data_IF_871193105715
#
_entry.id   IF_871193105715
#
_cell.length_a   1.000
_cell.length_b   1.000
_cell.length_c   1.000
_cell.angle_alpha   90.00
_cell.angle_beta   90.00
_cell.angle_gamma   90.00
#
_symmetry.space_group_name_H-M   'P 1'
#
loop_
_entity.id
_entity.type
_entity.pdbx_description
1 polymer ?
#
# COMPACT_ATOMS: atom_id res chain seq x y z
N UNK A 1 -14.23 -18.70 -2.50
CA UNK A 1 -14.64 -17.48 -3.44
C UNK A 1 -15.48 -18.54 -4.51
N UNK A 2 -14.69 -19.44 -5.40
CA UNK A 2 -14.97 -20.12 -6.48
C UNK A 2 -16.18 -21.05 -6.15
N UNK A 3 -16.02 -21.80 -5.06
CA UNK A 3 -17.01 -22.45 -4.92
C UNK A 3 -18.36 -22.12 -4.70
N UNK A 4 -18.27 -20.83 -4.28
CA UNK A 4 -19.90 -20.13 -4.06
C UNK A 4 -20.56 -19.99 -5.17
N UNK A 5 -19.41 -19.16 -6.38
CA UNK A 5 -19.50 -18.58 -7.68
C UNK A 5 -20.26 -20.12 -8.20
N UNK A 6 -19.49 -20.63 -8.16
CA UNK A 6 -20.15 -21.99 -8.63
C UNK A 6 -21.19 -22.60 -8.50
N UNK A 7 -21.61 -22.83 -7.40
CA UNK A 7 -22.76 -23.59 -7.51
C UNK A 7 -24.08 -22.23 -7.25
N UNK A 8 -24.23 -20.98 -7.19
CA UNK A 8 -24.63 -20.20 -7.26
C UNK A 8 -25.17 -20.17 -8.64
N UNK A 9 -24.32 -20.03 -9.55
CA UNK A 9 -24.22 -19.96 -10.88
C UNK A 9 -24.93 -21.33 -11.33
N UNK A 10 -24.61 -22.61 -10.93
CA UNK A 10 -24.96 -23.46 -11.22
C UNK A 10 -26.83 -23.40 -11.10
N UNK A 11 -26.82 -23.46 -9.82
CA UNK A 11 -28.64 -22.89 -9.29
C UNK A 11 -29.26 -22.68 -10.59
N UNK A 12 -28.56 -21.13 -10.49
CA UNK A 12 -29.42 -20.58 -11.82
C UNK A 12 -29.71 -20.92 -13.01
N UNK A 13 -28.36 -21.88 -13.06
CA UNK A 13 -28.73 -22.29 -15.23
C UNK A 13 -29.33 -23.59 -15.05
N UNK A 14 -29.63 -24.17 -13.85
CA UNK A 14 -30.11 -25.53 -13.26
C UNK A 14 -31.25 -25.99 -14.76
N UNK A 15 -32.12 -24.87 -14.87
CA UNK A 15 -32.64 -25.23 -15.80
C UNK A 15 -32.87 -24.30 -17.40
N UNK A 16 -31.66 -24.38 -17.66
CA UNK A 16 -31.20 -23.73 -19.00
C UNK A 16 -30.44 -25.05 -19.62
N UNK A 17 -29.65 -24.49 -21.08
CA UNK A 17 -29.63 -25.39 -21.69
C UNK A 17 -27.75 -24.64 -21.58
N UNK A 18 -27.59 -23.95 -20.54
CA UNK A 18 -25.82 -23.56 -20.32
C UNK A 18 -25.23 -24.12 -18.68
N UNK A 19 -24.61 -24.45 -18.65
CA UNK A 19 -24.36 -24.78 -17.62
C UNK A 19 -22.52 -24.35 -17.56
N UNK A 20 -22.26 -24.36 -16.21
CA UNK A 20 -20.87 -23.53 -15.69
C UNK A 20 -19.96 -24.81 -15.79
N UNK A 21 -19.37 -24.77 -16.80
CA UNK A 21 -17.63 -25.26 -16.88
C UNK A 21 -16.31 -25.58 -15.56
N UNK A 22 -16.12 -24.21 -15.62
CA UNK A 22 -15.34 -23.56 -14.67
C UNK A 22 -15.21 -22.26 -14.53
N UNK A 23 -14.82 -22.39 -12.78
CA UNK A 23 -14.47 -21.02 -12.79
C UNK A 23 -13.53 -20.81 -11.44
N UNK A 24 -12.46 -20.19 -11.97
CA UNK A 24 -11.28 -19.88 -11.39
C UNK A 24 -10.49 -18.57 -11.33
N UNK A 25 -10.32 -17.95 -10.07
CA UNK A 25 -9.18 -16.93 -9.81
C UNK A 25 -8.08 -16.91 -10.72
N UNK A 26 -8.05 -15.23 -10.98
CA UNK A 26 -6.66 -14.64 -11.64
C UNK A 26 -5.71 -14.10 -10.74
N UNK A 27 -6.88 -13.15 -9.93
CA UNK A 27 -5.90 -12.17 -9.13
C UNK A 27 -6.96 -11.52 -8.20
N UNK A 28 -6.48 -11.15 -7.42
CA UNK A 28 -7.14 -10.44 -5.71
C UNK A 28 -8.58 -10.04 -6.70
N UNK A 29 -9.57 -10.09 -6.39
CA UNK A 29 -11.16 -9.80 -6.63
C UNK A 29 -11.38 -10.23 -8.09
N UNK A 30 -10.83 -11.12 -8.58
CA UNK A 30 -11.13 -11.19 -10.56
C UNK A 30 -10.83 -12.85 -10.37
N UNK A 31 -12.58 -13.21 -10.51
CA UNK A 31 -12.91 -14.45 -10.99
C UNK A 31 -13.05 -14.56 -12.23
N UNK A 32 -12.92 -15.39 -13.35
CA UNK A 32 -12.90 -16.23 -14.39
C UNK A 32 -14.31 -17.36 -14.06
N UNK A 33 -14.99 -17.20 -15.09
CA UNK A 33 -16.32 -18.11 -15.40
C UNK A 33 -16.42 -18.34 -16.56
N UNK A 34 -16.31 -19.61 -16.85
CA UNK A 34 -16.09 -20.76 -18.66
C UNK A 34 -17.36 -21.09 -18.02
N UNK A 35 -18.87 -21.10 -19.22
CA UNK A 35 -19.96 -21.47 -19.15
C UNK A 35 -19.97 -22.49 -21.30
N UNK A 36 -20.64 -23.32 -20.73
CA UNK A 36 -20.44 -24.05 -22.12
C UNK A 36 -22.41 -24.35 -22.20
N UNK A 37 -22.78 -24.67 -23.56
CA UNK A 37 -23.73 -24.80 -24.30
C UNK A 37 -24.11 -26.51 -23.44
N UNK A 38 -25.00 -26.86 -23.76
CA UNK A 38 -25.28 -28.37 -23.24
C UNK A 38 -25.81 -29.08 -25.05
N UNK A 39 -26.11 -27.80 -25.45
CA UNK A 39 -26.84 -27.92 -26.67
C UNK A 39 -25.42 -27.91 -27.94
N UNK A 40 -25.66 -28.43 -28.96
CA UNK A 40 -24.78 -28.33 -30.23
C UNK A 40 -24.83 -26.45 -30.96
N UNK A 41 -25.65 -26.09 -30.65
CA UNK A 41 -26.10 -24.59 -31.21
C UNK A 41 -25.82 -23.96 -30.17
N UNK A 42 -24.64 -22.55 -30.51
CA UNK A 42 -24.63 -21.32 -29.85
C UNK A 42 -26.15 -20.76 -29.71
N UNK A 43 -26.02 -20.10 -28.48
CA UNK A 43 -27.79 -19.69 -28.36
C UNK A 43 -27.46 -18.21 -29.30
N UNK A 44 -28.61 -17.81 -30.00
CA UNK A 44 -28.51 -16.66 -31.04
C UNK A 44 -28.70 -15.29 -30.43
N UNK A 45 -29.14 -15.58 -29.36
CA UNK A 45 -29.69 -14.04 -28.24
C UNK A 45 -28.96 -14.71 -26.66
N UNK A 46 -28.31 -13.68 -26.60
CA UNK A 46 -27.85 -13.46 -25.10
C UNK A 46 -29.18 -13.22 -24.03
N UNK A 47 -30.19 -13.18 -24.66
CA UNK A 47 -30.97 -12.52 -23.66
C UNK A 47 -31.47 -13.95 -22.19
N UNK A 48 -31.37 -14.89 -22.48
CA UNK A 48 -31.33 -15.87 -21.41
C UNK A 48 -30.35 -15.66 -20.24
N UNK A 49 -29.28 -15.55 -20.74
CA UNK A 49 -27.70 -15.84 -20.00
C UNK A 49 -28.01 -14.30 -19.39
N UNK A 50 -27.80 -13.31 -19.90
CA UNK A 50 -27.88 -11.76 -19.62
C UNK A 50 -28.82 -11.89 -18.10
N UNK A 51 -30.32 -12.19 -17.87
CA UNK A 51 -31.07 -12.21 -17.07
C UNK A 51 -30.28 -13.06 -16.17
N UNK A 52 -29.83 -14.20 -15.82
CA UNK A 52 -29.34 -14.97 -14.98
C UNK A 52 -28.09 -14.30 -15.08
N UNK A 53 -27.38 -13.81 -15.04
CA UNK A 53 -25.83 -12.90 -14.94
C UNK A 53 -26.61 -11.78 -14.22
N UNK A 54 -27.56 -11.17 -14.55
CA UNK A 54 -27.99 -9.64 -13.55
C UNK A 54 -28.54 -10.13 -12.13
N UNK A 55 -29.15 -11.27 -12.34
CA UNK A 55 -29.61 -12.27 -10.71
C UNK A 55 -28.78 -12.73 -10.16
N UNK A 56 -27.32 -13.18 -10.93
CA UNK A 56 -26.63 -13.53 -9.98
C UNK A 56 -25.62 -12.07 -9.05
N UNK A 57 -25.55 -10.61 -10.46
CA UNK A 57 -25.04 -9.83 -10.04
C UNK A 57 -25.61 -9.53 -8.99
N UNK A 58 -27.33 -9.36 -8.70
CA UNK A 58 -27.72 -8.94 -8.06
C UNK A 58 -27.86 -9.55 -6.37
N UNK A 59 -28.15 -10.91 -6.62
CA UNK A 59 -27.85 -11.93 -5.60
C UNK A 59 -25.97 -11.55 -4.61
N UNK A 60 -25.18 -11.84 -5.40
CA UNK A 60 -23.77 -11.30 -5.10
C UNK A 60 -23.69 -9.99 -4.20
N UNK A 61 -24.31 -8.82 -4.80
CA UNK A 61 -24.65 -7.75 -4.00
C UNK A 61 -25.10 -7.23 -2.65
N UNK A 62 -26.33 -8.81 -2.63
CA UNK A 62 -26.97 -7.92 -1.36
C UNK A 62 -26.21 -9.29 -0.71
N UNK A 63 -25.61 -9.92 -1.00
CA UNK A 63 -25.30 -11.02 0.45
C UNK A 63 -23.47 -11.41 0.53
N UNK A 64 -22.67 -10.60 -0.21
CA UNK A 64 -21.08 -11.00 -0.57
C UNK A 64 -20.73 -9.27 -0.70
N UNK A 65 -20.71 -8.82 -1.59
CA UNK A 65 -20.39 -7.76 -1.95
C UNK A 65 -20.92 -6.29 -2.46
N UNK A 66 -21.39 -5.21 -2.12
CA UNK A 66 -21.83 -4.15 -2.14
C UNK A 66 -21.73 -3.85 -3.57
N UNK A 67 -20.05 -3.86 -4.22
CA UNK A 67 -20.57 -3.43 -5.71
C UNK A 67 -19.55 -4.55 -6.12
N UNK A 68 -20.06 -4.89 -7.59
CA UNK A 68 -19.23 -5.97 -8.25
C UNK A 68 -19.38 -5.35 -10.23
N UNK A 69 -18.23 -5.48 -10.64
CA UNK A 69 -18.12 -5.50 -11.71
C UNK A 69 -18.18 -6.82 -12.62
N UNK A 70 -19.18 -7.12 -13.77
CA UNK A 70 -19.72 -8.58 -14.47
C UNK A 70 -19.51 -7.83 -15.93
N UNK A 71 -18.67 -8.86 -16.28
CA UNK A 71 -18.60 -8.73 -18.06
C UNK A 71 -18.74 -9.64 -18.57
N UNK A 72 -19.34 -10.07 -19.65
CA UNK A 72 -20.30 -11.23 -20.33
C UNK A 72 -19.64 -11.45 -21.83
N UNK A 73 -18.97 -12.27 -22.19
CA UNK A 73 -18.21 -12.25 -23.34
C UNK A 73 -19.21 -12.80 -24.46
N UNK A 74 -19.13 -13.20 -25.69
CA UNK A 74 -19.82 -14.08 -26.52
C UNK A 74 -19.69 -15.56 -26.31
N UNK A 75 -20.59 -16.34 -27.15
CA UNK A 75 -20.15 -17.57 -27.45
C UNK A 75 -19.30 -18.19 -28.46
N UNK A 76 -18.07 -18.73 -28.78
CA UNK A 76 -17.20 -18.83 -28.98
C UNK A 76 -16.65 -20.40 -28.85
N UNK A 77 -15.95 -20.43 -30.15
CA UNK A 77 -15.17 -21.91 -29.43
C UNK A 77 -13.99 -21.80 -28.65
N UNK A 78 -13.34 -22.66 -28.25
CA UNK A 78 -12.47 -23.00 -27.37
C UNK A 78 -10.96 -22.10 -28.07
N UNK A 79 -10.60 -22.10 -29.01
CA UNK A 79 -9.71 -21.37 -29.67
C UNK A 79 -10.09 -19.71 -29.85
N UNK A 80 -11.01 -19.47 -30.18
CA UNK A 80 -11.75 -18.04 -29.53
C UNK A 80 -11.63 -17.37 -28.42
N UNK A 81 -11.58 -18.38 -26.96
CA UNK A 81 -11.54 -17.97 -25.81
C UNK A 81 -10.26 -16.58 -25.24
N UNK A 82 -9.05 -17.41 -25.86
CA UNK A 82 -7.69 -16.37 -25.56
C UNK A 82 -8.30 -14.88 -26.47
N UNK A 83 -8.61 -15.01 -26.89
CA UNK A 83 -8.99 -13.19 -27.76
C UNK A 83 -10.58 -12.77 -27.20
N UNK A 84 -11.52 -13.44 -26.49
CA UNK A 84 -11.93 -13.18 -25.86
C UNK A 84 -11.91 -12.51 -24.65
N UNK A 85 -10.76 -13.42 -23.56
CA UNK A 85 -10.60 -13.03 -22.43
C UNK A 85 -9.81 -11.34 -22.87
N UNK A 86 -8.88 -11.38 -23.85
CA UNK A 86 -8.12 -10.23 -24.12
C UNK A 86 -9.44 -8.87 -24.18
N UNK A 87 -10.70 -9.15 -24.70
CA UNK A 87 -11.27 -8.21 -25.03
C UNK A 87 -12.20 -7.98 -23.58
N UNK A 88 -12.57 -8.70 -22.93
CA UNK A 88 -13.51 -8.55 -21.97
C UNK A 88 -12.36 -7.95 -20.47
N UNK A 89 -11.02 -8.06 -20.59
CA UNK A 89 -10.13 -7.39 -19.68
C UNK A 89 -9.84 -6.05 -20.40
N UNK A 90 -10.05 -5.71 -21.53
CA UNK A 90 -9.90 -3.92 -22.05
C UNK A 90 -11.29 -3.35 -21.68
N UNK A 91 -12.45 -4.44 -21.90
CA UNK A 91 -13.36 -4.01 -21.22
C UNK A 91 -14.25 -3.26 -19.83
N UNK A 92 -13.43 -4.23 -19.18
CA UNK A 92 -13.22 -3.84 -18.06
C UNK A 92 -12.16 -2.63 -17.68
N UNK A 93 -10.76 -2.79 -18.13
CA UNK A 93 -10.20 -1.87 -18.25
C UNK A 93 -10.92 -0.26 -18.96
N UNK A 94 -11.69 -0.48 -19.24
CA UNK A 94 -12.21 1.00 -19.91
C UNK A 94 -13.27 1.27 -19.33
N UNK A 95 -14.20 0.52 -18.55
CA UNK A 95 -14.95 0.61 -17.81
C UNK A 95 -15.70 0.62 -16.41
N UNK A 96 -14.30 0.94 -15.37
CA UNK A 96 -13.81 0.68 -14.02
C UNK A 96 -15.45 1.70 -13.67
N UNK A 97 -16.00 2.76 -13.85
CA UNK A 97 -17.10 3.19 -13.04
C UNK A 97 -18.42 2.77 -12.96
N UNK A 98 -18.63 1.41 -13.59
CA UNK A 98 -19.87 0.92 -13.74
C UNK A 98 -19.71 -0.47 -12.65
N UNK A 99 -20.84 -0.14 -11.97
CA UNK A 99 -20.95 -1.04 -11.31
C UNK A 99 -22.53 -2.10 -10.87
N UNK A 100 -22.03 -3.30 -10.44
CA UNK A 100 -23.75 -3.76 -10.50
C UNK A 100 -24.57 -3.89 -11.44
N UNK A 101 -23.92 -3.88 -12.76
CA UNK A 101 -24.17 -4.24 -14.41
C UNK A 101 -23.35 -4.72 -14.71
N UNK A 102 -24.51 -5.75 -15.64
CA UNK A 102 -23.79 -6.86 -16.36
C UNK A 102 -23.13 -6.26 -17.62
N UNK A 103 -21.80 -6.12 -17.92
CA UNK A 103 -21.83 -5.36 -19.53
C UNK A 103 -21.58 -6.56 -20.51
N UNK A 104 -21.77 -6.35 -21.89
CA UNK A 104 -21.67 -7.59 -22.90
C UNK A 104 -20.85 -6.80 -23.68
N UNK A 105 -20.16 -7.94 -24.41
CA UNK A 105 -18.69 -7.52 -25.19
C UNK A 105 -19.38 -7.31 -26.69
N UNK A 106 -20.45 -7.20 -26.51
CA UNK A 106 -20.86 -7.31 -27.90
C UNK A 106 -21.49 -5.63 -27.74
N UNK A 107 -21.92 -5.31 -27.15
CA UNK A 107 -22.48 -3.88 -27.09
C UNK A 107 -21.37 -2.56 -26.34
N UNK A 108 -20.89 -3.41 -25.86
CA UNK A 108 -19.79 -2.38 -24.67
C UNK A 108 -18.71 -1.58 -26.29
N UNK A 109 -19.36 -0.01 -25.70
CA UNK A 109 -18.37 0.55 -26.27
C UNK A 109 -17.47 1.42 -25.44
N UNK A 110 -15.64 1.45 -25.92
CA UNK A 110 -15.20 2.31 -24.42
C UNK A 110 -15.49 3.59 -24.75
N UNK A 111 -15.29 4.44 -23.53
CA UNK A 111 -15.45 5.80 -23.43
C UNK A 111 -14.35 6.55 -24.36
N UNK A 112 -14.42 7.83 -24.83
CA UNK A 112 -13.51 8.23 -25.74
C UNK A 112 -13.47 9.67 -24.72
N UNK A 113 -12.26 9.12 -24.15
CA UNK A 113 -11.91 10.09 -23.07
C UNK A 113 -10.60 10.77 -23.54
N UNK A 114 -10.41 12.04 -23.78
CA UNK A 114 -9.63 12.63 -23.95
C UNK A 114 -9.22 13.56 -22.42
N UNK A 115 -8.11 12.57 -21.66
CA UNK A 115 -7.81 12.93 -20.33
C UNK A 115 -7.50 14.74 -20.45
N UNK A 116 -7.90 15.58 -19.53
CA UNK A 116 -7.56 17.14 -19.51
C UNK A 116 -7.66 17.55 -17.78
N UNK A 117 -6.52 17.03 -17.12
CA UNK A 117 -6.68 17.69 -16.25
C UNK A 117 -6.29 19.27 -15.85
N UNK A 118 -8.16 20.08 -15.80
CA UNK A 118 -8.04 21.36 -15.66
C UNK A 118 -7.76 21.73 -14.11
N UNK A 119 -6.99 20.85 -13.57
CA UNK A 119 -6.89 20.77 -11.78
C UNK A 119 -5.71 21.25 -11.37
N UNK A 120 -4.85 20.95 -12.40
CA UNK A 120 -3.14 20.79 -12.08
C UNK A 120 -2.97 22.12 -11.28
N UNK A 121 -3.22 23.20 -12.15
CA UNK A 121 -2.48 24.51 -11.76
C UNK A 121 -3.05 24.76 -9.94
N UNK A 122 -4.30 24.39 -10.01
CA UNK A 122 -4.82 24.64 -8.17
C UNK A 122 -4.30 23.81 -7.57
N UNK A 123 -3.80 22.41 -7.79
CA UNK A 123 -2.85 21.33 -6.94
C UNK A 123 -1.86 21.89 -6.53
N UNK A 124 -1.22 22.59 -7.37
CA UNK A 124 -0.13 22.89 -7.51
C UNK A 124 -0.03 24.25 -6.36
N UNK A 125 -0.89 25.24 -6.62
CA UNK A 125 -0.85 25.63 -5.50
C UNK A 125 -1.23 25.83 -4.29
N UNK A 126 -2.17 24.85 -4.08
CA UNK A 126 -2.91 24.23 -2.58
C UNK A 126 -1.44 23.28 -1.99
N UNK A 127 -0.72 23.16 -2.63
CA UNK A 127 0.72 22.08 -2.06
C UNK A 127 1.42 23.63 -1.70
N UNK A 128 1.60 24.50 -2.83
CA UNK A 128 2.77 25.88 -2.03
C UNK A 128 2.24 26.37 -1.10
N UNK A 129 0.93 26.49 -0.69
CA UNK A 129 0.10 26.46 0.62
C UNK A 129 0.15 25.44 1.76
N UNK A 130 0.61 24.53 1.49
CA UNK A 130 0.49 23.05 2.11
C UNK A 130 -0.81 23.28 3.06
N UNK A 131 -1.54 22.95 2.18
CA UNK A 131 -3.10 22.38 2.01
C UNK A 131 -3.61 21.11 1.50
N UNK A 132 -3.15 20.11 2.43
CA UNK A 132 -3.31 18.46 1.78
C UNK A 132 -4.43 19.03 1.52
N UNK A 133 -5.51 18.60 3.02
CA UNK A 133 -6.83 18.46 2.64
C UNK A 133 -7.66 19.34 1.73
N UNK A 134 -7.47 20.41 1.45
CA UNK A 134 -8.07 21.33 0.38
C UNK A 134 -7.82 20.57 -0.94
N UNK A 135 -6.89 19.87 -1.52
CA UNK A 135 -6.40 19.63 -2.17
C UNK A 135 -6.78 18.43 -2.53
N UNK A 136 -6.89 17.14 -1.62
CA UNK A 136 -7.36 16.07 -1.38
C UNK A 136 -9.48 16.03 -1.42
N UNK A 137 -10.02 17.03 -0.94
CA UNK A 137 -11.51 17.34 -1.05
C UNK A 137 -11.59 17.83 -2.59
N UNK A 138 -10.68 18.75 -2.97
CA UNK A 138 -10.53 19.10 -4.71
C UNK A 138 -10.56 17.59 -5.60
N UNK A 139 -9.36 16.82 -5.75
CA UNK A 139 -9.46 15.56 -6.37
C UNK A 139 -10.26 14.98 -5.90
N UNK A 140 -11.19 14.56 -5.01
CA UNK A 140 -12.17 13.80 -4.49
C UNK A 140 -13.69 14.25 -5.41
N UNK A 141 -13.75 15.61 -5.59
CA UNK A 141 -15.07 16.30 -6.31
C UNK A 141 -14.67 15.82 -7.64
N UNK A 142 -13.89 16.16 -8.02
CA UNK A 142 -13.25 15.46 -9.51
C UNK A 142 -13.34 14.28 -9.97
N UNK A 143 -13.28 13.39 -9.26
CA UNK A 143 -13.09 12.00 -9.53
C UNK A 143 -14.89 11.91 -9.47
N UNK A 144 -15.43 11.95 -8.11
CA UNK A 144 -16.84 11.94 -8.46
C UNK A 144 -17.60 12.21 -9.68
N UNK A 145 -16.93 13.38 -10.19
CA UNK A 145 -17.67 14.19 -11.46
C UNK A 145 -17.63 13.27 -12.44
N UNK A 146 -16.40 12.65 -12.70
CA UNK A 146 -15.95 11.68 -13.45
C UNK A 146 -16.31 10.95 -13.65
N UNK A 147 -16.45 9.93 -12.58
CA UNK A 147 -17.38 8.76 -12.28
C UNK A 147 -18.63 8.99 -12.88
N UNK A 148 -19.51 10.05 -12.06
CA UNK A 148 -21.18 10.10 -12.69
C UNK A 148 -20.71 10.09 -14.48
N UNK A 149 -20.12 10.34 -14.94
CA UNK A 149 -20.14 10.77 -16.12
C UNK A 149 -19.67 9.50 -16.87
N UNK A 150 -19.26 8.51 -16.15
CA UNK A 150 -18.74 6.99 -16.79
C UNK A 150 -17.61 7.22 -17.37
N UNK A 151 -16.43 8.09 -16.93
CA UNK A 151 -15.49 8.36 -17.73
C UNK A 151 -14.11 7.72 -16.90
N UNK A 152 -13.99 7.21 -15.87
CA UNK A 152 -13.05 6.36 -15.54
C UNK A 152 -12.60 5.36 -15.91
N UNK A 153 -11.32 5.22 -16.85
CA UNK A 153 -10.65 4.24 -17.21
C UNK A 153 -9.82 4.14 -16.81
N UNK A 154 -8.94 2.66 -17.07
CA UNK A 154 -7.41 2.64 -16.84
C UNK A 154 -6.59 3.64 -17.38
N UNK A 155 -6.37 4.27 -18.50
CA UNK A 155 -5.62 4.93 -19.27
C UNK A 155 -6.26 6.70 -18.41
N UNK A 156 -7.21 6.76 -18.09
CA UNK A 156 -7.45 8.05 -17.17
C UNK A 156 -6.38 7.89 -16.01
N UNK A 157 -7.18 6.61 -15.20
CA UNK A 157 -6.47 6.91 -13.72
C UNK A 157 -4.71 6.80 -14.14
N UNK A 158 -4.15 6.44 -15.20
CA UNK A 158 -2.73 5.93 -15.21
C UNK A 158 -2.39 7.35 -15.41
N UNK A 159 -3.35 8.55 -16.48
CA UNK A 159 -2.90 9.76 -16.54
C UNK A 159 -2.75 10.72 -15.03
N UNK A 160 -3.88 10.57 -14.60
CA UNK A 160 -4.07 11.27 -13.43
C UNK A 160 -3.12 10.65 -11.82
N UNK A 161 -2.59 9.82 -12.30
CA UNK A 161 -1.87 9.55 -11.17
C UNK A 161 -0.29 10.03 -11.50
N UNK A 162 -0.07 9.78 -12.50
CA UNK A 162 0.87 10.72 -13.51
C UNK A 162 1.30 11.96 -13.19
N UNK A 163 0.35 12.57 -13.32
CA UNK A 163 0.36 14.21 -12.78
C UNK A 163 0.25 14.63 -11.61
N UNK A 164 -0.58 13.68 -10.53
CA UNK A 164 -0.38 14.07 -9.00
C UNK A 164 1.03 13.50 -8.86
N UNK A 165 1.45 12.34 -9.12
CA UNK A 165 3.25 12.33 -8.94
C UNK A 165 3.93 12.82 -8.98
N UNK A 166 3.69 13.68 -10.23
CA UNK A 166 4.87 14.51 -11.30
C UNK A 166 4.63 15.92 -10.02
N UNK A 167 3.53 16.63 -10.00
CA UNK A 167 3.04 17.94 -9.29
C UNK A 167 3.53 17.23 -7.71
N UNK A 168 3.43 16.78 -7.14
CA UNK A 168 4.04 16.25 -5.68
C UNK A 168 5.78 15.95 -5.37
N UNK A 169 6.31 15.55 -7.07
CA UNK A 169 7.54 15.08 -6.83
C UNK A 169 8.39 16.56 -7.12
N UNK A 170 7.88 17.28 -8.10
CA UNK A 170 8.29 18.71 -8.64
C UNK A 170 8.22 19.90 -7.43
N UNK A 171 7.05 19.49 -6.28
CA UNK A 171 7.43 20.46 -5.42
C UNK A 171 8.23 19.76 -4.07
N UNK A 172 8.41 18.70 -4.43
CA UNK A 172 9.44 18.48 -3.22
C UNK A 172 11.30 18.79 -3.53
N UNK A 173 10.80 18.26 -5.18
CA UNK A 173 12.25 18.49 -5.78
C UNK A 173 12.53 20.64 -5.62
N UNK A 174 11.34 21.23 -5.36
CA UNK A 174 11.95 22.75 -5.53
C UNK A 174 12.34 23.07 -4.12
N UNK A 175 12.14 22.00 -3.04
CA UNK A 175 12.32 22.45 -1.76
C UNK A 175 13.44 21.48 -1.35
N UNK A 176 14.57 20.67 -2.29
CA UNK A 176 15.65 19.79 -2.33
C UNK A 176 15.17 18.76 -0.97
N UNK A 177 14.37 18.40 -1.44
CA UNK A 177 13.45 16.75 -0.50
C UNK A 177 13.64 15.66 -1.91
N UNK A 178 14.42 15.02 -1.58
CA UNK A 178 13.98 13.31 -2.61
C UNK A 178 12.87 12.56 -2.72
N UNK A 179 12.28 12.79 -3.07
CA UNK A 179 11.22 11.85 -2.91
C UNK A 179 11.43 10.22 -2.63
N UNK A 180 12.38 9.98 -3.21
CA UNK A 180 12.39 8.50 -3.03
C UNK A 180 12.80 8.27 -1.46
N UNK A 181 13.35 9.17 -0.74
CA UNK A 181 13.55 8.99 1.02
C UNK A 181 11.44 9.04 1.55
N UNK A 182 10.57 9.27 0.72
CA UNK A 182 9.89 9.38 1.77
C UNK A 182 8.79 8.38 0.78
N UNK A 183 9.34 7.62 -0.37
CA UNK A 183 8.08 7.03 -1.00
C UNK A 183 8.30 4.89 -1.44
N UNK A 184 9.57 5.17 -0.89
CA UNK A 184 10.69 3.70 -1.89
C UNK A 184 10.38 2.70 -0.49
N UNK A 185 9.02 2.79 0.04
CA UNK A 185 8.85 1.53 0.69
C UNK A 185 7.14 0.82 0.36
N UNK A 186 7.47 -0.96 0.79
CA UNK A 186 6.58 -1.46 0.10
C UNK A 186 5.36 -1.15 0.04
N UNK A 187 4.54 -0.28 0.82
CA UNK A 187 3.15 0.21 1.18
C UNK A 187 3.41 0.94 0.12
N UNK A 188 3.96 2.29 0.15
CA UNK A 188 3.83 3.09 -1.28
C UNK A 188 3.73 2.25 -2.40
N UNK A 189 4.53 1.10 -2.71
CA UNK A 189 4.74 0.11 -3.92
C UNK A 189 3.09 -0.17 -4.39
N UNK A 190 2.41 -0.99 -3.05
CA UNK A 190 1.37 -1.76 -3.31
C UNK A 190 0.08 -0.17 -3.20
N UNK A 191 0.02 1.12 -2.57
CA UNK A 191 -0.36 1.86 -2.84
C UNK A 191 -0.77 2.27 -4.32
N UNK A 192 0.70 2.84 -4.86
CA UNK A 192 0.93 2.91 -6.27
C UNK A 192 0.34 2.01 -7.25
N UNK A 193 0.36 0.59 -7.25
CA UNK A 193 -0.30 -0.43 -7.93
C UNK A 193 -1.62 -0.24 -8.08
N UNK A 194 -2.26 -0.51 -6.67
CA UNK A 194 -3.47 -0.76 -6.46
C UNK A 194 -4.53 0.63 -7.22
N UNK A 195 -3.97 1.67 -6.87
CA UNK A 195 -4.38 3.37 -7.21
C UNK A 195 -5.15 3.10 -8.49
N UNK A 196 -4.79 2.31 -9.82
CA UNK A 196 -5.10 1.62 -11.02
C UNK A 196 -6.56 0.95 -10.86
N UNK A 197 -7.07 0.25 -9.90
CA UNK A 197 -8.43 -0.67 -9.44
C UNK A 197 -9.88 0.43 -9.75
N UNK A 198 -9.14 1.61 -9.06
CA UNK A 198 -10.62 2.16 -9.05
C UNK A 198 -10.64 3.72 -8.46
N UNK A 199 -11.26 4.54 -8.01
CA UNK A 199 -11.60 5.94 -7.41
C UNK A 199 -11.14 5.60 -5.95
N UNK A 200 -11.90 4.47 -5.25
CA UNK A 200 -11.69 4.54 -3.62
C UNK A 200 -9.49 4.56 -4.02
N UNK A 201 -9.18 3.44 -4.41
CA UNK A 201 -7.88 3.71 -4.53
C UNK A 201 -7.13 4.34 -5.38
N UNK A 202 -7.62 5.19 -6.01
CA UNK A 202 -6.38 6.29 -6.44
C UNK A 202 -6.58 7.43 -5.14
N UNK A 203 -7.98 7.38 -4.85
CA UNK A 203 -8.30 8.46 -3.72
C UNK A 203 -7.11 8.16 -2.13
N UNK A 204 -7.14 7.04 -1.60
CA UNK A 204 -6.47 6.63 -0.63
C UNK A 204 -4.96 6.58 -1.04
N UNK A 205 -4.08 6.16 -2.55
CA UNK A 205 -2.90 6.50 -3.25
C UNK A 205 -2.56 7.76 -3.14
N UNK A 206 -3.34 9.21 -3.37
CA UNK A 206 -3.18 10.55 -3.34
C UNK A 206 -3.11 11.14 -1.53
N UNK A 207 -4.11 10.51 -1.02
CA UNK A 207 -3.93 10.95 0.13
C UNK A 207 -2.82 10.61 0.98
N UNK A 208 -2.45 9.23 1.33
CA UNK A 208 -0.83 9.19 1.40
C UNK A 208 0.15 9.84 0.77
N UNK A 209 0.72 9.89 -0.56
CA UNK A 209 1.42 10.94 -1.58
C UNK A 209 1.34 12.34 -1.01
N UNK A 210 -0.13 13.06 -0.74
CA UNK A 210 -0.30 14.50 -0.50
C UNK A 210 0.25 14.62 0.66
N UNK A 211 -0.20 14.14 1.85
CA UNK A 211 -0.11 14.11 3.48
C UNK A 211 1.21 14.00 3.51
N UNK A 212 2.04 12.54 3.45
CA UNK A 212 3.49 12.54 3.40
C UNK A 212 4.36 13.22 3.31
N UNK A 213 4.37 14.07 1.98
CA UNK A 213 4.94 14.96 1.42
C UNK A 213 4.97 16.14 2.11
N UNK A 214 3.61 16.93 2.77
CA UNK A 214 3.68 17.88 3.37
C UNK A 214 3.97 17.87 4.96
N UNK A 215 3.53 16.87 5.32
CA UNK A 215 4.03 16.54 6.80
C UNK A 215 5.71 16.43 6.95
N UNK A 216 6.55 15.71 6.19
CA UNK A 216 7.78 15.84 6.04
C UNK A 216 8.23 17.15 5.69
N UNK A 217 7.68 17.80 4.97
CA UNK A 217 8.05 19.22 4.78
C UNK A 217 7.73 20.54 5.74
N UNK A 218 6.63 20.41 6.76
CA UNK A 218 6.53 20.40 8.00
C UNK A 218 7.71 20.67 9.14
N UNK A 219 7.77 19.44 9.13
CA UNK A 219 8.57 18.75 10.04
C UNK A 219 10.08 19.01 10.09
N UNK A 220 10.70 18.86 8.65
CA UNK A 220 11.98 19.86 8.35
C UNK A 220 12.25 20.91 8.63
N UNK A 221 11.18 22.08 8.66
CA UNK A 221 11.22 23.44 9.06
C UNK A 221 11.03 23.26 10.28
N UNK A 222 10.54 22.96 11.30
CA UNK A 222 10.42 22.99 12.95
C UNK A 222 11.42 22.15 13.34
N UNK A 223 12.55 21.60 13.20
CA UNK A 223 13.25 20.87 14.08
C UNK A 223 15.11 21.04 13.66
N UNK A 224 16.03 20.56 14.32
CA UNK A 224 17.60 19.85 14.73
C UNK A 224 16.82 18.46 13.74
N UNK A 225 18.24 18.27 13.10
CA UNK A 225 18.17 17.04 11.92
C UNK A 225 17.87 16.02 12.25
N UNK A 226 16.82 15.22 11.38
CA UNK A 226 16.86 14.14 11.64
C UNK A 226 17.08 12.98 12.33
N UNK A 227 18.61 13.01 12.45
CA UNK A 227 19.55 12.27 13.35
C UNK A 227 19.43 12.87 14.34
N UNK A 228 19.52 14.05 14.87
CA UNK A 228 19.33 14.30 16.45
C UNK A 228 18.17 13.70 17.28
N UNK A 229 16.92 13.68 16.41
CA UNK A 229 15.78 13.07 16.57
C UNK A 229 15.47 11.92 16.98
N UNK A 230 15.76 11.02 16.01
CA UNK A 230 16.26 10.00 16.20
C UNK A 230 17.10 9.46 17.40
N UNK A 231 18.06 10.45 17.70
CA UNK A 231 19.47 9.93 18.89
C UNK A 231 18.48 10.16 20.11
N UNK A 232 17.52 11.43 20.28
CA UNK A 232 16.65 11.45 21.13
C UNK A 232 15.59 10.31 21.89
N UNK A 233 15.31 9.90 20.42
CA UNK A 233 14.17 8.89 20.64
C UNK A 233 14.84 7.81 21.08
N UNK A 234 16.00 7.62 20.66
CA UNK A 234 16.83 6.17 21.15
C UNK A 234 16.93 6.40 22.54
N UNK A 235 17.86 7.48 23.04
CA UNK A 235 17.98 8.05 24.25
C UNK A 235 16.91 7.73 25.48
N UNK A 236 15.86 7.92 24.99
CA UNK A 236 14.75 7.88 25.82
C UNK A 236 14.27 6.05 26.12
N UNK A 237 14.35 5.72 24.86
CA UNK A 237 13.51 4.05 24.81
C UNK A 237 14.93 2.96 24.33
N UNK A 238 15.82 3.40 24.60
CA UNK A 238 16.86 2.38 24.75
C UNK A 238 16.62 1.27 25.47
N UNK A 239 15.95 1.10 26.61
CA UNK A 239 15.53 0.00 27.32
C UNK A 239 14.70 -0.79 26.65
N UNK A 240 14.05 -0.43 25.49
CA UNK A 240 12.67 -0.96 25.04
C UNK A 240 12.71 -1.58 23.48
N UNK A 241 12.07 -2.71 22.83
CA UNK A 241 12.72 -2.78 21.80
C UNK A 241 11.95 -2.02 20.70
N UNK A 242 13.20 -1.16 20.23
CA UNK A 242 13.14 -0.23 19.03
C UNK A 242 13.01 -0.91 17.95
N UNK A 243 11.93 -0.77 16.98
CA UNK A 243 11.55 -1.08 15.20
C UNK A 243 12.43 -0.09 14.48
N UNK A 244 12.56 -0.60 13.43
CA UNK A 244 12.92 0.45 12.71
C UNK A 244 11.98 1.47 11.57
N UNK A 245 10.82 0.18 11.87
CA UNK A 245 9.72 1.04 11.21
C UNK A 245 9.09 2.45 11.80
N UNK A 246 9.11 2.21 13.38
CA UNK A 246 9.08 3.34 14.29
C UNK A 246 9.78 4.41 14.36
N UNK A 247 10.74 4.16 14.40
CA UNK A 247 11.97 5.70 13.80
C UNK A 247 11.80 5.93 12.60
N UNK A 248 11.24 5.28 11.36
CA UNK A 248 10.94 5.58 10.57
C UNK A 248 10.05 6.45 9.95
N UNK A 249 8.97 6.16 11.20
CA UNK A 249 7.54 6.89 11.09
C UNK A 249 7.79 8.31 11.92
N UNK A 250 8.72 8.35 12.80
CA UNK A 250 9.14 9.41 13.81
C UNK A 250 9.54 10.28 12.64
N UNK A 251 9.95 10.27 12.25
CA UNK A 251 10.95 10.91 10.83
C UNK A 251 10.27 11.29 9.81
N UNK A 252 8.99 10.51 9.67
CA UNK A 252 8.40 10.78 8.25
C UNK A 252 9.29 10.50 6.96
N UNK A 253 10.50 9.20 7.05
CA UNK A 253 11.01 8.75 6.46
C UNK A 253 11.10 7.01 5.96
N UNK A 254 11.35 6.70 4.98
CA UNK A 254 11.46 4.98 4.77
C UNK A 254 12.87 4.46 5.59
N UNK A 255 12.59 3.21 6.34
CA UNK A 255 14.06 2.88 7.25
C UNK A 255 15.16 2.86 6.49
N UNK A 256 14.80 2.15 4.96
CA UNK A 256 16.10 2.41 4.38
C UNK A 256 17.00 3.80 4.14
N UNK A 257 16.57 4.66 3.75
CA UNK A 257 17.12 5.84 3.85
C UNK A 257 16.88 6.41 4.97
N UNK A 258 16.56 6.49 5.82
CA UNK A 258 17.06 6.49 7.61
C UNK A 258 18.14 6.21 7.63
N UNK A 259 18.07 4.59 7.41
CA UNK A 259 19.35 3.75 7.94
C UNK A 259 20.73 4.66 7.19
N UNK A 260 20.13 5.28 6.09
CA UNK A 260 21.56 5.38 4.90
C UNK A 260 22.08 6.68 5.89
N UNK A 261 21.49 7.66 5.99
CA UNK A 261 21.05 9.25 6.75
C UNK A 261 22.20 9.46 8.03
N UNK A 262 21.63 8.29 8.77
CA UNK A 262 21.93 8.35 10.18
C UNK A 262 23.32 7.78 10.00
N UNK A 263 23.99 6.68 9.63
CA UNK A 263 24.97 6.16 9.60
C UNK A 263 26.13 7.26 8.64
N UNK A 264 25.87 7.89 7.59
CA UNK A 264 26.92 9.14 6.45
C UNK A 264 26.90 10.20 7.89
N UNK A 265 25.85 10.05 9.09
CA UNK A 265 25.88 12.01 9.62
C UNK A 265 27.05 11.18 10.76
N UNK A 266 26.31 10.09 11.65
CA UNK A 266 27.12 9.26 12.83
C UNK A 266 28.45 8.50 12.59
N UNK A 267 28.27 7.98 11.25
CA UNK A 267 29.15 6.76 11.55
C UNK A 267 29.26 5.33 11.77
N UNK A 268 28.04 5.27 12.44
CA UNK A 268 27.46 3.95 12.72
C UNK A 268 25.89 3.52 12.34
N UNK A 269 25.74 2.34 12.43
CA UNK A 269 24.80 1.87 12.43
C UNK A 269 23.60 3.09 13.37
N UNK A 270 21.77 2.83 13.19
CA UNK A 270 21.09 2.80 14.07
C UNK A 270 21.26 2.06 15.33
N UNK A 271 21.34 0.38 14.80
CA UNK A 271 21.25 -0.64 16.02
C UNK A 271 23.00 -0.38 16.58
N UNK A 272 24.01 -0.30 16.12
CA UNK A 272 24.98 -0.02 16.65
C UNK A 272 25.08 0.84 17.92
N UNK A 273 24.17 1.91 17.29
CA UNK A 273 23.89 3.28 18.52
C UNK A 273 23.09 2.65 19.66
N UNK A 274 22.12 1.94 19.35
CA UNK A 274 21.65 1.21 20.57
C UNK A 274 22.33 0.82 21.28
N UNK A 275 23.04 -0.23 20.91
CA UNK A 275 23.99 -1.03 21.73
C UNK A 275 25.14 -0.16 22.51
N UNK A 276 25.86 1.36 22.10
CA UNK A 276 26.36 1.80 22.36
C UNK A 276 25.68 2.54 23.65
N UNK A 277 24.77 3.15 23.53
CA UNK A 277 24.01 3.66 24.61
C UNK A 277 24.00 2.87 25.78
N UNK A 278 23.62 1.42 25.28
CA UNK A 278 22.85 -0.02 26.57
C UNK A 278 24.57 -0.08 27.26
N UNK A 279 25.33 -0.55 26.40
CA UNK A 279 26.50 -0.30 26.65
C UNK A 279 27.17 0.62 28.03
N UNK A 280 26.81 1.86 27.54
CA UNK A 280 27.24 3.00 28.09
C UNK A 280 26.56 3.36 29.64
N UNK A 281 25.25 3.05 29.72
CA UNK A 281 24.42 2.64 30.74
C UNK A 281 24.87 1.36 31.94
N UNK A 282 25.04 0.39 30.88
CA UNK A 282 25.82 -0.56 32.20
C UNK A 282 26.64 -0.75 32.25
N UNK A 283 27.69 0.39 31.95
CA UNK A 283 28.69 0.68 32.09
C UNK A 283 28.70 1.69 33.52
N UNK A 284 27.84 2.30 33.53
CA UNK A 284 27.63 3.37 34.83
C UNK A 284 26.98 2.38 36.02
N UNK A 285 26.15 1.37 35.74
CA UNK A 285 25.35 0.77 36.73
C UNK A 285 26.13 -0.44 37.30
N UNK A 286 26.93 -0.93 36.68
CA UNK A 286 28.15 -1.41 37.23
C UNK A 286 29.30 -0.99 37.93
N UNK A 287 29.99 -0.16 37.94
CA UNK A 287 30.63 0.67 38.75
C UNK A 287 30.20 1.54 39.70
N UNK A 288 28.84 1.97 40.07
CA UNK A 288 27.87 3.00 40.56
C UNK A 288 26.92 2.41 41.54
N UNK A 289 26.17 1.04 41.16
CA UNK A 289 25.49 -0.01 42.11
C UNK A 289 26.14 -1.38 42.43
N UNK A 290 25.87 -2.08 43.43
CA UNK A 290 25.67 -3.39 43.54
C UNK A 290 24.66 -4.34 42.81
N UNK A 291 23.70 -3.83 42.03
CA UNK A 291 23.17 -4.71 41.42
C UNK A 291 23.38 -5.95 40.73
N UNK A 292 22.55 -6.91 41.12
CA UNK A 292 23.78 -8.23 40.14
C UNK A 292 23.59 -8.04 38.59
N UNK A 293 24.59 -8.76 38.10
CA UNK A 293 24.70 -8.29 36.62
C UNK A 293 23.28 -9.12 35.98
N UNK A 294 22.92 -9.90 36.20
CA UNK A 294 21.59 -10.33 35.19
C UNK A 294 20.53 -8.90 35.50
N UNK A 295 20.58 -8.32 36.40
CA UNK A 295 19.70 -7.39 36.92
C UNK A 295 19.88 -5.85 35.84
N UNK A 296 20.95 -5.79 36.16
CA UNK A 296 22.09 -4.60 34.87
C UNK A 296 21.26 -5.28 33.57
N UNK A 297 21.49 -6.13 33.02
CA UNK A 297 21.41 -6.63 31.83
C UNK A 297 19.59 -6.43 31.14
N UNK A 298 19.14 -7.22 32.07
CA UNK A 298 17.52 -6.40 32.26
C UNK A 298 17.14 -4.97 32.06
N UNK A 299 18.03 -4.26 32.91
CA UNK A 299 17.33 -2.74 33.15
C UNK A 299 17.97 -1.87 32.03
N UNK A 300 18.99 -2.69 30.90
CA UNK A 300 19.11 -1.93 29.83
C UNK A 300 18.96 -2.66 29.15
N UNK A 301 17.84 -3.48 29.06
CA UNK A 301 17.02 -4.11 27.46
C UNK A 301 17.44 -5.53 26.63
N UNK A 302 18.09 -6.07 27.85
CA UNK A 302 18.74 -7.37 27.31
C UNK A 302 17.93 -8.51 28.29
N UNK A 303 17.01 -8.83 27.64
CA UNK A 303 16.37 -10.72 27.99
C UNK A 303 17.11 -11.24 27.80
N UNK A 304 18.18 -11.92 27.35
CA UNK A 304 19.32 -12.53 27.46
C UNK A 304 20.38 -12.23 28.11
N UNK A 305 20.55 -12.65 28.98
CA UNK A 305 21.76 -12.55 29.83
C UNK A 305 23.28 -13.13 28.79
N UNK A 306 22.75 -14.31 28.01
CA UNK A 306 24.39 -14.59 27.94
C UNK A 306 24.92 -13.75 26.35
N UNK A 307 23.70 -13.79 25.64
CA UNK A 307 23.86 -12.09 24.59
C UNK A 307 24.29 -10.96 24.52
N UNK A 308 23.83 -10.51 26.45
CA UNK A 308 24.40 -9.27 26.78
C UNK A 308 26.04 -9.12 27.14
N UNK A 309 26.22 -10.46 28.04
CA UNK A 309 27.81 -10.72 27.79
C UNK A 309 28.68 -10.68 26.84
N UNK A 310 28.18 -11.49 26.11
CA UNK A 310 28.92 -11.45 24.71
C UNK A 310 29.02 -9.91 24.22
N UNK A 311 27.78 -8.94 23.89
CA UNK A 311 27.73 -7.76 23.71
C UNK A 311 28.91 -6.63 24.76
N UNK A 312 28.30 -6.87 25.33
CA UNK A 312 29.22 -5.96 27.10
C UNK A 312 30.59 -6.12 26.39
N UNK A 313 31.14 -7.44 26.66
CA UNK A 313 32.28 -7.74 25.91
C UNK A 313 33.23 -7.61 24.66
N UNK A 314 32.59 -7.27 23.78
CA UNK A 314 32.67 -7.26 22.35
C UNK A 314 33.05 -5.53 22.36
N UNK A 315 31.95 -4.75 23.04
CA UNK A 315 32.09 -3.32 23.36
C UNK A 315 33.22 -2.92 23.98
N UNK A 316 33.21 -3.33 24.92
CA UNK A 316 34.47 -2.79 26.34
C UNK A 316 35.90 -3.92 26.71
N UNK A 317 35.60 -5.00 25.72
CA UNK A 317 36.98 -5.65 25.94
C UNK A 317 36.60 -6.66 27.24
N UNK A 318 35.83 -6.89 28.31
CA UNK A 318 36.13 -7.17 29.70
C UNK A 318 34.64 -7.62 29.43
N UNK A 319 34.55 -8.56 30.26
CA UNK A 319 33.24 -9.16 30.71
C UNK A 319 32.16 -8.69 31.63
N UNK A 320 31.61 -8.42 32.42
CA UNK A 320 30.76 -7.39 32.85
C UNK A 320 31.09 -7.48 34.42
N UNK A 321 31.10 -8.92 34.73
CA UNK A 321 31.58 -8.93 36.18
C UNK A 321 33.54 -8.40 36.57
N UNK A 322 34.22 -8.68 35.30
CA UNK A 322 35.49 -8.41 35.19
C UNK A 322 35.74 -6.67 34.78
N UNK A 323 34.80 -6.17 34.31
CA UNK A 323 34.43 -4.62 33.83
C UNK A 323 34.42 -4.09 35.89
N UNK A 324 33.01 -4.41 36.27
CA UNK A 324 32.95 -4.34 37.96
C UNK A 324 34.35 -4.35 38.52
N UNK A 325 34.73 -5.31 38.84
CA UNK A 325 36.28 -5.82 39.74
C UNK A 325 37.31 -4.92 39.15
N UNK A 326 37.37 -4.07 37.74
CA UNK A 326 38.56 -3.34 37.32
C UNK A 326 38.27 -1.70 37.60
N UNK A 327 36.77 -1.24 37.48
CA UNK A 327 36.46 0.01 37.52
C UNK A 327 35.29 0.46 38.40
N UNK A 328 34.70 -0.77 39.37
CA UNK A 328 34.43 0.36 40.89
C UNK A 328 35.15 1.18 41.83
N UNK A 329 34.77 2.26 41.55
CA UNK A 329 34.96 2.96 42.73
C UNK A 329 35.31 2.01 44.25
N UNK A 330 36.68 2.07 44.90
CA UNK A 330 36.45 1.34 46.35
C UNK A 330 35.54 1.82 47.28
#
# INVERSE_FOLDING_TARGET
MEFVIENVLSELYEETDIAVDTVFYQEPGIYWIVTQSREKAFPQDGGQDGEILRQFVAWMNEKIYPELWCGAGQWESVLGMQKQSRNLQKMREGSLSVRNEVLFLNEFRAPQTSYENRELDVWKALLSEEKPEELLERLQKYLDRTEREGMITREFLVALRTDLTQVVYAWLSERKIKAYALFADADMENLHRNSLYGREEMIEYAGVLVRKAVQYRQYINKSDSVTSQVCAYIDAHYREEIHREELGELVFLNTDYLSRIFKKEKGISISNYIIQKRVEEAKKLLTQSTLPINTVSLYVGYSNFSYFTKMFKDNTGYAPLEYRRSFSEK
#
